data_IF_334714439927
#
_entry.id   IF_334714439927
#
_cell.length_a   1.000
_cell.length_b   1.000
_cell.length_c   1.000
_cell.angle_alpha   90.00
_cell.angle_beta   90.00
_cell.angle_gamma   90.00
#
_symmetry.space_group_name_H-M   'P 1'
#
loop_
_entity.id
_entity.type
_entity.pdbx_description
1 polymer ?
#
# COMPACT_ATOMS: atom_id res chain seq x y z
N UNK A 1 -12.09 -9.68 5.64
CA UNK A 1 -11.00 -8.92 6.52
C UNK A 1 -11.50 -7.03 6.61
N UNK A 2 -11.42 -6.92 8.21
CA UNK A 2 -11.56 -5.93 8.19
C UNK A 2 -10.69 -4.58 7.67
N UNK A 3 -11.06 -3.02 7.23
CA UNK A 3 -10.28 -2.37 7.01
C UNK A 3 -8.60 -1.91 7.70
N UNK A 4 -7.83 -1.48 7.18
CA UNK A 4 -7.06 -1.28 8.08
C UNK A 4 -7.25 0.18 9.43
N UNK A 5 -6.74 -0.13 10.22
CA UNK A 5 -7.23 1.05 11.48
C UNK A 5 -6.13 2.14 10.89
N UNK A 6 -6.12 3.55 11.87
CA UNK A 6 -4.97 4.63 11.78
C UNK A 6 -4.04 4.14 12.51
N UNK A 7 -3.76 3.10 13.45
CA UNK A 7 -2.86 2.34 14.11
C UNK A 7 -2.07 1.31 13.51
N UNK A 8 -3.06 0.84 12.51
CA UNK A 8 -2.02 -0.50 11.83
C UNK A 8 -0.91 0.31 11.22
N UNK A 9 -0.19 -1.09 11.12
CA UNK A 9 1.51 -0.87 10.48
C UNK A 9 1.61 -1.97 9.06
N UNK A 10 1.34 -1.32 8.19
CA UNK A 10 1.07 -1.55 6.85
C UNK A 10 2.56 -2.36 6.02
N UNK A 11 2.40 -3.43 5.78
CA UNK A 11 3.75 -4.07 5.46
C UNK A 11 3.69 -5.16 4.53
N UNK A 12 4.76 -5.46 3.85
CA UNK A 12 4.32 -6.61 2.61
C UNK A 12 4.72 -7.93 3.88
N UNK A 13 3.48 -8.87 2.94
CA UNK A 13 3.51 -10.36 3.82
C UNK A 13 4.69 -11.12 3.63
N UNK A 14 4.70 -11.77 4.32
CA UNK A 14 6.20 -12.53 4.69
C UNK A 14 5.88 -13.31 3.16
N UNK A 15 6.93 -13.37 2.49
CA UNK A 15 7.23 -14.55 1.18
C UNK A 15 6.90 -13.05 0.01
N UNK A 16 6.67 -11.84 0.74
CA UNK A 16 6.62 -11.48 -0.98
C UNK A 16 8.15 -10.31 -0.72
N UNK A 17 8.27 -9.60 -1.75
CA UNK A 17 9.33 -8.55 -1.87
C UNK A 17 9.10 -7.96 -3.16
N UNK A 18 9.86 -6.83 -3.07
CA UNK A 18 10.35 -5.95 -4.23
C UNK A 18 10.88 -6.95 -5.21
N UNK A 19 10.79 -6.23 -6.64
CA UNK A 19 11.32 -6.57 -7.98
C UNK A 19 11.31 -5.54 -8.75
N UNK A 20 12.03 -6.33 -10.42
CA UNK A 20 11.34 -5.52 -11.61
C UNK A 20 12.65 -4.15 -11.46
N UNK A 21 12.76 -3.29 -12.25
CA UNK A 21 13.53 -2.18 -12.38
C UNK A 21 12.66 -0.99 -11.92
N UNK A 22 13.54 0.42 -12.28
CA UNK A 22 12.97 1.30 -11.38
C UNK A 22 12.08 1.84 -12.04
N UNK A 23 11.76 2.05 -13.46
CA UNK A 23 10.62 1.95 -14.24
C UNK A 23 9.94 1.05 -14.22
N UNK A 24 9.87 0.08 -13.83
CA UNK A 24 9.02 -1.02 -13.97
C UNK A 24 8.97 -2.14 -12.55
N UNK A 25 8.07 -1.42 -11.46
CA UNK A 25 8.61 -1.78 -9.86
C UNK A 25 7.60 -3.02 -10.49
N UNK A 26 7.45 -3.59 -9.19
CA UNK A 26 6.68 -4.76 -9.03
C UNK A 26 6.94 -5.51 -7.88
N UNK A 27 6.15 -6.56 -7.16
CA UNK A 27 5.94 -6.99 -5.58
C UNK A 27 5.60 -8.43 -6.88
N UNK A 28 6.64 -9.10 -6.30
CA UNK A 28 7.01 -10.50 -6.29
C UNK A 28 6.46 -11.08 -5.33
N UNK A 29 5.33 -12.24 -5.34
CA UNK A 29 4.87 -12.96 -4.36
C UNK A 29 4.76 -14.46 -4.76
N UNK A 30 4.26 -15.33 -3.92
CA UNK A 30 4.26 -16.87 -4.17
C UNK A 30 3.63 -17.29 -5.74
N UNK A 31 2.34 -16.92 -5.88
CA UNK A 31 1.79 -16.82 -6.94
C UNK A 31 1.70 -15.93 -8.25
N UNK A 32 2.90 -15.88 -7.55
CA UNK A 32 3.61 -14.39 -9.32
C UNK A 32 4.13 -13.45 -9.17
N UNK A 33 3.47 -12.21 -9.75
CA UNK A 33 4.13 -10.92 -9.86
C UNK A 33 3.30 -9.51 -10.02
N UNK A 34 3.21 -9.06 -9.23
CA UNK A 34 2.01 -7.35 -9.47
C UNK A 34 2.73 -7.08 -10.06
N UNK A 35 2.71 -5.96 -11.27
CA UNK A 35 3.16 -4.44 -11.70
C UNK A 35 2.25 -3.80 -10.61
N UNK A 36 3.36 -2.54 -10.03
CA UNK A 36 2.85 -1.20 -9.26
C UNK A 36 3.62 0.16 -10.40
N UNK A 37 2.34 0.82 -10.56
CA UNK A 37 1.92 2.22 -10.73
C UNK A 37 1.64 2.71 -10.16
N UNK A 38 2.02 4.62 -10.62
CA UNK A 38 1.72 5.37 -9.96
C UNK A 38 1.15 5.65 -8.57
N UNK A 39 0.08 6.01 -8.15
CA UNK A 39 -0.61 5.43 -6.70
C UNK A 39 0.04 4.25 -6.11
N UNK A 40 -0.71 3.46 -6.92
CA UNK A 40 -0.07 1.82 -6.07
C UNK A 40 1.01 1.63 -5.49
N UNK A 41 2.27 1.70 -6.70
CA UNK A 41 3.41 2.38 -6.14
C UNK A 41 3.67 3.13 -4.89
N UNK A 42 3.02 4.19 -4.83
CA UNK A 42 3.45 5.20 -3.87
C UNK A 42 2.90 4.76 -1.99
N UNK A 43 1.37 4.14 -2.56
CA UNK A 43 0.84 3.64 -1.57
C UNK A 43 2.03 2.45 -0.60
N UNK A 44 2.54 1.23 -1.69
CA UNK A 44 3.31 0.33 -0.96
C UNK A 44 5.29 0.44 -0.58
N UNK A 45 5.29 1.83 -1.34
CA UNK A 45 6.88 1.95 -0.94
C UNK A 45 6.49 2.47 0.58
N UNK A 46 5.76 3.01 1.09
CA UNK A 46 5.32 3.21 2.39
C UNK A 46 4.98 2.46 3.30
N UNK A 47 4.58 1.03 2.80
CA UNK A 47 4.50 -0.18 3.56
C UNK A 47 5.57 -0.43 4.00
N UNK A 48 5.90 -0.49 5.18
CA UNK A 48 7.65 -0.60 5.65
C UNK A 48 7.49 -1.18 7.05
N UNK A 49 6.11 -1.36 7.41
CA UNK A 49 5.75 -1.86 8.61
C UNK A 49 6.03 -1.16 10.20
N UNK A 50 6.54 0.15 9.52
CA UNK A 50 6.85 1.18 10.50
C UNK A 50 5.84 2.44 10.50
N UNK A 51 5.32 3.16 9.23
CA UNK A 51 4.10 3.95 9.40
C UNK A 51 2.65 3.04 9.60
N UNK A 52 2.59 4.24 10.27
CA UNK A 52 0.80 3.83 10.89
C UNK A 52 0.35 3.85 9.76
N UNK A 53 -1.22 3.30 9.13
CA UNK A 53 -2.15 3.92 8.02
C UNK A 53 -2.64 5.37 8.44
N UNK A 54 -2.40 5.92 9.39
CA UNK A 54 -2.92 7.13 9.63
C UNK A 54 -1.83 8.06 8.97
N UNK A 55 -0.25 7.46 9.07
CA UNK A 55 0.28 8.24 8.64
C UNK A 55 1.00 8.15 7.12
N UNK A 56 0.58 7.27 6.80
CA UNK A 56 0.64 6.96 5.07
C UNK A 56 0.10 7.88 4.65
N UNK A 57 -1.77 7.69 4.57
CA UNK A 57 -2.56 8.81 4.43
C UNK A 57 -2.18 9.89 4.62
N UNK A 58 -1.58 10.46 5.64
CA UNK A 58 -1.03 12.27 6.09
C UNK A 58 0.18 12.64 5.02
N UNK A 59 1.05 11.56 4.97
CA UNK A 59 1.98 11.70 3.83
C UNK A 59 1.71 11.93 2.19
N UNK A 60 0.45 10.83 1.93
CA UNK A 60 0.20 11.04 0.72
C UNK A 60 -0.91 12.11 0.27
N UNK A 61 -1.36 12.82 1.31
CA UNK A 61 -2.31 13.68 1.30
C UNK A 61 -1.37 15.00 0.41
N UNK A 62 -0.16 15.10 1.09
CA UNK A 62 0.78 15.91 0.89
C UNK A 62 1.35 15.79 -0.27
N UNK A 63 1.36 14.48 -0.62
CA UNK A 63 2.19 14.23 -1.89
C UNK A 63 1.24 14.57 -2.90
N UNK A 64 -0.32 14.54 -3.35
CA UNK A 64 -1.13 14.30 -4.26
C UNK A 64 -1.84 15.74 -4.01
N UNK A 65 -1.83 16.36 -3.05
CA UNK A 65 -2.56 17.88 -2.93
C UNK A 65 -3.80 17.88 -2.53
N UNK A 66 -4.49 16.95 -1.83
CA UNK A 66 -6.04 16.48 -2.31
C UNK A 66 -6.74 17.33 -1.44
N UNK A 67 -7.76 17.55 -1.93
CA UNK A 67 -9.25 18.50 -1.34
C UNK A 67 -9.88 17.93 -0.45
N UNK A 68 -9.82 15.94 -0.90
CA UNK A 68 -10.82 15.57 -0.11
C UNK A 68 -9.89 14.12 0.41
N UNK A 69 -9.76 14.30 1.94
CA UNK A 69 -9.01 13.17 2.63
C UNK A 69 -10.09 12.27 2.42
N UNK A 70 -11.40 12.22 2.85
CA UNK A 70 -11.84 11.33 2.78
C UNK A 70 -11.90 9.92 1.98
N UNK A 71 -12.24 10.66 0.89
CA UNK A 71 -11.64 10.08 -0.63
C UNK A 71 -10.67 9.29 -0.48
N UNK A 72 -9.71 9.83 -0.58
CA UNK A 72 -7.87 8.99 -0.18
C UNK A 72 -8.11 8.01 0.57
N UNK A 73 -8.87 8.43 2.00
CA UNK A 73 -8.62 7.31 2.74
C UNK A 73 -9.49 5.80 2.25
N UNK A 74 -10.54 6.27 1.89
CA UNK A 74 -11.00 5.12 1.16
C UNK A 74 -10.52 4.24 -0.02
N UNK A 75 -9.43 5.51 -1.01
CA UNK A 75 -9.28 4.48 -1.68
C UNK A 75 -8.43 3.52 -1.59
N UNK A 76 -7.31 4.19 -0.57
CA UNK A 76 -5.89 3.23 0.10
C UNK A 76 -6.56 2.45 0.61
N UNK A 77 -7.90 2.18 1.67
CA UNK A 77 -8.21 1.37 2.45
C UNK A 77 -8.14 -0.31 1.64
N UNK A 78 -9.39 0.60 0.28
CA UNK A 78 -9.59 -0.60 -0.41
C UNK A 78 -8.66 -0.99 -1.13
N UNK A 79 -7.24 -0.46 -1.34
CA UNK A 79 -6.04 -0.82 -1.88
C UNK A 79 -6.04 -2.30 -1.39
N UNK A 80 -5.49 -1.68 -0.05
CA UNK A 80 -4.68 -2.28 1.00
C UNK A 80 -5.65 -3.71 1.68
N UNK A 81 -6.90 -3.19 1.23
CA UNK A 81 -7.95 -4.65 1.48
C UNK A 81 -7.50 -5.93 0.29
N UNK A 82 -7.62 -5.45 -0.55
CA UNK A 82 -7.67 -5.90 -1.75
C UNK A 82 -6.07 -7.12 -1.62
N UNK A 83 -4.66 -6.08 -1.04
CA UNK A 83 -3.95 -6.66 -1.09
C UNK A 83 -3.65 -8.03 -0.31
N UNK A 84 -4.29 -7.48 1.04
CA UNK A 84 -4.35 -8.38 2.03
C UNK A 84 -4.77 -9.65 1.74
N UNK A 85 -6.27 -9.68 0.93
CA UNK A 85 -6.50 -10.71 0.28
C UNK A 85 -5.76 -11.98 -0.61
N UNK A 86 -4.97 -10.75 -0.67
CA UNK A 86 -4.45 -11.94 -2.05
C UNK A 86 -2.99 -12.25 -1.33
N UNK A 87 -2.83 -11.75 -0.12
CA UNK A 87 -1.67 -11.96 0.76
C UNK A 87 -0.36 -11.71 0.41
N UNK A 88 -0.55 -9.76 -0.20
CA UNK A 88 0.11 -9.64 -0.60
C UNK A 88 1.35 -8.72 0.45
N UNK A 89 -0.31 -8.03 1.47
CA UNK A 89 0.28 -6.75 2.03
C UNK A 89 -0.56 -7.61 3.77
N UNK A 90 0.28 -7.09 4.98
CA UNK A 90 -0.38 -7.49 6.36
C UNK A 90 -0.34 -6.18 6.56
N UNK A 91 -1.46 -6.02 8.20
CA UNK A 91 -1.36 -4.53 8.65
C UNK A 91 -2.22 -5.53 10.05
#
# INVERSE_FOLDING_TARGET
>A
MPPPQDSSQPRLATGCRWGGTEENRMILYPEGAIKLQGTGRQILERCDGQRTFGQIIEELKKEFGTTDPEKIRADISAFLEQLQRKRIVDY
#
